data_IF_479170047875
#
_entry.id   IF_479170047875
#
_cell.length_a   1.000
_cell.length_b   1.000
_cell.length_c   1.000
_cell.angle_alpha   90.00
_cell.angle_beta   90.00
_cell.angle_gamma   90.00
#
_symmetry.space_group_name_H-M   'P 1'
#
loop_
_entity.id
_entity.type
_entity.pdbx_description
1 polymer ?
#
# COMPACT_ATOMS: atom_id res chain seq x y z
N UNK A 1 3.29 -7.39 9.02
CA UNK A 1 2.46 -7.05 8.10
C UNK A 1 1.66 -6.12 8.62
N UNK A 2 1.96 -4.99 8.46
CA UNK A 2 1.33 -4.23 9.74
C UNK A 2 0.34 -2.92 9.61
N UNK A 3 -0.85 -3.94 9.12
CA UNK A 3 -2.74 -3.68 8.88
C UNK A 3 -2.73 -2.59 8.09
N UNK A 4 -1.67 -2.22 7.06
CA UNK A 4 -2.12 -0.99 6.19
C UNK A 4 -3.32 -1.19 4.90
N UNK A 5 -3.31 -2.48 4.71
CA UNK A 5 -3.91 -2.76 3.91
C UNK A 5 -5.47 -2.20 3.25
N UNK A 6 -5.61 -2.00 2.50
CA UNK A 6 -7.02 -1.13 1.78
C UNK A 6 -7.79 -1.86 0.41
N UNK A 7 -8.93 -2.16 0.49
CA UNK A 7 -9.38 -2.72 -0.95
C UNK A 7 -8.66 -2.56 -2.25
N UNK A 8 -8.41 -1.09 -2.49
CA UNK A 8 -7.32 -1.04 -3.88
C UNK A 8 -6.61 -1.72 -3.98
N UNK A 9 -5.60 -2.26 -2.71
CA UNK A 9 -4.13 -2.91 -3.18
C UNK A 9 -4.67 -4.46 -3.45
N UNK A 10 -5.98 -4.78 -3.53
CA UNK A 10 -6.15 -6.27 -4.04
C UNK A 10 -6.25 -5.93 -5.65
N UNK A 11 -6.87 -4.48 -6.30
CA UNK A 11 -6.84 -4.18 -7.62
C UNK A 11 -5.09 -4.07 -8.19
N UNK A 12 -4.30 -3.65 -7.39
CA UNK A 12 -3.33 -3.22 -8.00
C UNK A 12 -2.78 -4.55 -7.96
N UNK A 13 -2.69 -5.73 -6.97
CA UNK A 13 -2.48 -6.77 -6.93
C UNK A 13 -2.57 -7.31 -8.41
N UNK A 14 -3.68 -7.29 -8.90
CA UNK A 14 -4.17 -7.93 -10.14
C UNK A 14 -3.54 -7.31 -10.95
N UNK A 15 -3.48 -5.50 -11.36
CA UNK A 15 -2.70 -5.05 -12.45
C UNK A 15 -1.38 -5.51 -12.67
N UNK A 16 -0.51 -5.84 -11.49
CA UNK A 16 0.58 -6.20 -11.07
C UNK A 16 1.00 -7.60 -11.98
N UNK A 17 0.10 -8.43 -11.00
CA UNK A 17 0.12 -9.76 -12.46
C UNK A 17 0.03 -9.63 -13.87
N UNK A 18 -0.95 -9.03 -14.32
CA UNK A 18 -0.84 -8.53 -15.65
C UNK A 18 0.29 -8.02 -16.23
N UNK A 19 0.73 -7.12 -15.15
CA UNK A 19 2.17 -6.19 -15.83
C UNK A 19 3.15 -7.47 -15.97
N UNK A 20 3.53 -8.62 -14.38
CA UNK A 20 4.13 -9.15 -14.32
C UNK A 20 4.36 -10.03 -15.54
N UNK A 21 3.45 -11.41 -15.56
CA UNK A 21 3.19 -12.04 -16.63
C UNK A 21 3.51 -11.54 -18.58
N UNK A 22 2.76 -10.22 -18.42
CA UNK A 22 3.04 -9.82 -19.69
C UNK A 22 4.67 -8.79 -20.44
N UNK A 23 4.63 -8.81 -19.14
CA UNK A 23 6.38 -7.45 -19.45
C UNK A 23 7.66 -8.18 -19.07
N UNK A 24 7.38 -9.38 -18.43
CA UNK A 24 8.74 -9.91 -17.60
C UNK A 24 9.54 -10.38 -19.06
N UNK A 25 10.96 -9.93 -18.77
CA UNK A 25 11.74 -10.84 -19.91
C UNK A 25 12.36 -12.06 -19.34
N UNK A 26 12.23 -12.58 -18.63
CA UNK A 26 12.28 -14.18 -18.12
C UNK A 26 11.15 -14.54 -17.09
N UNK A 27 11.44 -16.08 -17.07
CA UNK A 27 10.34 -17.06 -16.53
C UNK A 27 10.16 -16.66 -14.87
N UNK A 28 11.17 -15.81 -13.89
CA UNK A 28 11.08 -15.71 -12.50
C UNK A 28 10.01 -14.75 -12.54
N UNK A 29 10.15 -13.23 -13.41
CA UNK A 29 9.48 -12.17 -13.24
C UNK A 29 7.79 -12.59 -13.35
N UNK A 30 7.93 -13.58 -14.84
CA UNK A 30 6.20 -14.12 -14.83
C UNK A 30 5.77 -15.03 -14.15
N UNK A 31 6.48 -15.82 -13.44
CA UNK A 31 6.20 -16.83 -12.21
C UNK A 31 6.12 -15.92 -10.72
N UNK A 32 6.61 -14.82 -10.81
CA UNK A 32 6.40 -14.32 -9.45
C UNK A 32 5.50 -14.02 -8.66
N UNK A 33 4.21 -13.71 -9.52
CA UNK A 33 2.99 -13.03 -8.66
C UNK A 33 2.07 -14.54 -8.30
N UNK A 34 2.13 -15.65 -9.06
CA UNK A 34 1.57 -16.82 -8.62
C UNK A 34 1.22 -17.26 -7.36
N UNK A 35 2.08 -17.21 -6.22
CA UNK A 35 1.59 -17.45 -4.74
C UNK A 35 0.76 -16.84 -4.48
N UNK A 36 1.06 -15.54 -4.29
CA UNK A 36 0.04 -14.46 -4.04
C UNK A 36 -1.17 -14.29 -4.49
N UNK A 37 -1.57 -14.63 -6.33
CA UNK A 37 -2.92 -14.79 -7.30
C UNK A 37 -3.46 -15.72 -6.78
N UNK A 38 -2.57 -16.72 -6.73
CA UNK A 38 -3.58 -18.53 -6.10
C UNK A 38 -4.08 -18.03 -4.68
N UNK A 39 -3.07 -17.69 -3.84
CA UNK A 39 -3.97 -17.61 -2.39
C UNK A 39 -4.55 -16.26 -2.41
N UNK A 40 -4.90 -15.00 -2.55
CA UNK A 40 -6.07 -14.38 -3.53
C UNK A 40 -6.89 -15.39 -3.84
N UNK A 41 -7.11 -15.79 -4.81
CA UNK A 41 -8.60 -16.77 -5.35
C UNK A 41 -8.62 -17.82 -4.12
N UNK A 42 -7.64 -18.52 -3.53
CA UNK A 42 -8.15 -19.62 -2.86
C UNK A 42 -9.00 -18.81 -1.46
N UNK A 43 -8.58 -18.08 -0.89
CA UNK A 43 -8.29 -17.38 0.33
C UNK A 43 -8.71 -16.08 0.52
N UNK A 44 -9.64 -15.48 -0.63
CA UNK A 44 -10.18 -14.08 -0.87
C UNK A 44 -10.77 -13.53 0.88
N UNK A 45 -11.46 -14.22 1.69
CA UNK A 45 -11.78 -13.88 2.80
C UNK A 45 -10.44 -13.70 4.19
N UNK A 46 -9.69 -14.49 3.91
CA UNK A 46 -8.59 -14.40 4.77
C UNK A 46 -7.60 -12.61 4.53
N UNK A 47 -7.90 -12.64 2.95
CA UNK A 47 -7.29 -11.55 2.86
C UNK A 47 -8.23 -9.99 3.00
N UNK A 48 -9.42 -10.20 2.70
CA UNK A 48 -10.55 -9.58 3.45
C UNK A 48 -10.37 -9.05 4.30
N UNK A 49 -10.45 -9.93 5.47
CA UNK A 49 -10.42 -10.23 6.97
C UNK A 49 -9.29 -8.91 7.45
N UNK A 50 -8.28 -8.91 6.76
CA UNK A 50 -6.94 -7.85 7.54
C UNK A 50 -6.88 -6.43 6.53
N UNK A 51 -7.91 -6.38 5.68
CA UNK A 51 -8.36 -5.35 5.04
C UNK A 51 -8.62 -4.17 5.89
N UNK A 52 -8.66 -2.99 6.61
CA UNK A 52 -9.14 -2.12 7.63
C UNK A 52 -9.47 -0.93 6.91
N UNK A 53 -9.10 -0.65 5.19
CA UNK A 53 -10.25 0.68 4.85
C UNK A 53 -10.53 0.28 3.34
N UNK A 54 -11.45 1.27 2.97
CA UNK A 54 -12.14 0.54 1.86
C UNK A 54 -11.24 1.61 1.22
N UNK A 55 -10.87 2.52 0.74
CA UNK A 55 -10.54 4.01 0.03
C UNK A 55 -8.63 3.10 0.00
N UNK A 56 -8.61 4.24 0.69
CA UNK A 56 -6.66 4.61 0.66
C UNK A 56 -6.35 4.66 2.12
N UNK A 57 -5.24 3.77 2.37
CA UNK A 57 -4.33 4.32 3.68
C UNK A 57 -2.84 4.14 3.43
N UNK A 58 -2.51 5.58 4.24
CA UNK A 58 -0.65 5.02 3.98
C UNK A 58 -0.35 3.80 4.86
N UNK A 59 0.91 3.37 3.97
CA UNK A 59 1.61 2.42 4.17
C UNK A 59 2.89 2.60 5.17
N UNK A 60 2.73 3.86 5.65
CA UNK A 60 3.82 4.11 6.41
C UNK A 60 3.15 5.34 7.26
N UNK A 61 3.66 6.29 8.80
CA UNK A 61 3.58 7.32 9.11
C UNK A 61 3.82 8.54 8.47
N UNK A 62 2.94 9.33 7.90
CA UNK A 62 3.38 10.89 6.68
C UNK A 62 4.07 11.50 7.97
N UNK A 63 3.40 11.58 9.10
CA UNK A 63 3.74 12.74 10.06
C UNK A 63 5.12 12.55 10.66
N UNK A 64 5.22 11.44 11.01
CA UNK A 64 6.75 10.75 11.56
C UNK A 64 7.71 11.38 10.58
N UNK A 65 7.33 10.53 8.97
CA UNK A 65 8.14 11.00 8.06
C UNK A 65 8.57 12.55 7.66
N UNK A 66 8.00 13.02 8.28
CA UNK A 66 8.30 14.82 8.38
C UNK A 66 9.06 15.32 8.91
N UNK A 67 9.43 14.46 10.86
CA UNK A 67 10.44 14.49 11.90
C UNK A 67 11.77 15.31 11.18
N UNK A 68 12.03 14.64 10.35
CA UNK A 68 13.68 15.39 9.98
C UNK A 68 13.47 16.55 9.80
N UNK A 69 12.69 16.59 8.82
CA UNK A 69 12.48 18.44 8.22
C UNK A 69 12.27 19.45 9.29
N UNK A 70 11.26 19.09 10.40
CA UNK A 70 11.17 19.79 11.63
C UNK A 70 12.17 20.13 12.17
N UNK A 71 13.09 19.23 12.40
CA UNK A 71 14.51 19.04 12.88
C UNK A 71 15.35 20.46 12.09
N UNK A 72 15.33 20.16 10.89
CA UNK A 72 16.27 21.16 10.07
C UNK A 72 15.88 22.44 9.87
N UNK A 73 14.48 22.76 10.04
CA UNK A 73 13.59 24.08 9.73
C UNK A 73 13.44 25.05 11.05
N UNK A 74 13.83 23.97 12.18
CA UNK A 74 12.96 24.42 13.76
C UNK A 74 11.52 24.90 13.66
N UNK A 75 10.98 24.28 12.80
CA UNK A 75 9.69 24.18 12.47
C UNK A 75 8.97 23.40 13.32
N UNK A 76 7.60 23.77 14.23
CA UNK A 76 6.71 22.68 14.89
C UNK A 76 5.43 23.25 14.88
N UNK A 77 5.05 24.00 14.04
CA UNK A 77 3.45 24.78 13.48
C UNK A 77 2.61 23.64 13.09
N UNK A 78 1.07 23.70 13.47
CA UNK A 78 0.21 23.04 12.36
C UNK A 78 0.26 22.87 11.33
N UNK A 79 1.43 24.07 10.44
CA UNK A 79 1.49 23.50 9.00
C UNK A 79 2.85 22.68 8.66
N UNK A 80 3.48 22.45 9.86
CA UNK A 80 4.39 21.60 9.51
C UNK A 80 3.67 19.70 10.15
N UNK A 81 2.58 19.56 10.57
CA UNK A 81 2.26 18.21 10.58
C UNK A 81 1.26 17.82 9.52
N UNK A 82 1.03 16.59 9.62
CA UNK A 82 0.04 15.84 8.83
C UNK A 82 -1.01 15.14 9.42
N UNK A 83 -2.46 15.39 9.52
CA UNK A 83 -3.26 14.56 10.25
C UNK A 83 -3.51 13.14 9.10
N UNK A 84 -3.16 12.23 10.64
CA UNK A 84 -3.15 10.93 9.95
C UNK A 84 -4.48 10.11 9.32
N UNK A 85 -4.96 11.18 8.79
CA UNK A 85 -6.71 11.06 8.72
C UNK A 85 -7.27 10.84 6.91
N UNK A 86 -7.39 9.91 6.49
CA UNK A 86 -8.23 9.79 5.48
C UNK A 86 -7.54 10.54 4.20
N UNK A 87 -6.77 9.64 2.72
CA UNK A 87 -6.59 10.12 1.97
C UNK A 87 -7.99 10.60 0.97
N UNK A 88 -8.43 11.82 1.26
CA UNK A 88 -8.99 12.86 0.16
C UNK A 88 -8.17 13.41 -0.34
N UNK A 89 -7.77 13.11 -1.67
CA UNK A 89 -7.17 13.65 -2.64
C UNK A 89 -8.60 14.44 -3.29
N UNK A 90 -8.49 15.64 -2.63
CA UNK A 90 -9.45 16.83 -3.63
C UNK A 90 -8.87 16.88 -4.69
#
# INVERSE_FOLDING_TARGET
ADGHGALQDLADIDWLDRLLKNASHCGLGSSAPNPVVDTLLKFRPAYERRIQHADFQPAFDLDGALARAREMTGRDDAGAHLDSGTGVIR
#
